data_IF_554783919788
#
_entry.id   IF_554783919788
#
_cell.length_a   1.000
_cell.length_b   1.000
_cell.length_c   1.000
_cell.angle_alpha   90.00
_cell.angle_beta   90.00
_cell.angle_gamma   90.00
#
_symmetry.space_group_name_H-M   'P 1'
#
loop_
_entity.id
_entity.type
_entity.pdbx_description
1 polymer ?
#
# COMPACT_ATOMS: atom_id res chain seq x y z
N UNK A 1 33.92 48.17 -17.54
CA UNK A 1 35.73 47.85 -17.42
C UNK A 1 35.64 49.67 -18.06
N UNK A 2 35.34 50.37 -16.78
CA UNK A 2 36.53 51.59 -17.50
C UNK A 2 38.10 52.02 -17.80
N UNK A 3 38.29 52.41 -18.76
CA UNK A 3 39.94 53.07 -18.87
C UNK A 3 39.95 53.68 -17.51
N UNK A 4 40.60 53.18 -16.62
CA UNK A 4 41.07 54.49 -15.43
C UNK A 4 42.06 54.85 -16.24
N UNK A 5 42.87 56.26 -15.98
CA UNK A 5 43.49 57.32 -16.83
C UNK A 5 44.56 56.93 -15.55
N UNK A 6 45.76 56.34 -16.16
CA UNK A 6 46.78 55.86 -15.13
C UNK A 6 47.10 56.96 -14.49
N UNK A 7 47.28 56.84 -13.17
CA UNK A 7 48.11 57.62 -12.11
C UNK A 7 49.09 58.27 -12.67
N UNK A 8 49.34 60.10 -12.34
CA UNK A 8 50.54 60.89 -12.47
C UNK A 8 51.18 60.99 -10.84
N UNK A 9 52.67 60.41 -11.00
CA UNK A 9 53.20 59.98 -9.97
C UNK A 9 54.12 61.45 -10.11
N UNK A 10 54.89 61.85 -8.92
CA UNK A 10 54.94 63.22 -8.57
C UNK A 10 56.75 62.97 -8.50
N UNK A 11 57.52 61.66 -8.33
CA UNK A 11 58.27 61.26 -8.03
C UNK A 11 58.40 59.38 -8.30
N UNK A 12 59.96 58.74 -8.85
CA UNK A 12 59.72 57.31 -8.97
C UNK A 12 59.61 56.26 -8.17
N UNK A 13 60.02 57.24 -6.53
CA UNK A 13 59.20 56.34 -5.26
C UNK A 13 57.91 56.79 -4.97
N UNK A 14 57.61 57.45 -5.26
CA UNK A 14 56.20 57.44 -5.09
C UNK A 14 55.11 56.39 -6.20
N UNK A 15 55.84 55.88 -7.39
CA UNK A 15 55.21 55.40 -8.62
C UNK A 15 55.27 54.04 -8.13
N UNK A 16 56.34 53.53 -7.26
CA UNK A 16 57.23 52.28 -6.56
C UNK A 16 56.07 51.72 -5.53
N UNK A 17 55.74 53.00 -4.38
CA UNK A 17 55.03 52.46 -3.45
C UNK A 17 53.64 52.69 -3.81
N UNK A 18 53.12 53.47 -4.61
CA UNK A 18 51.63 53.15 -5.07
C UNK A 18 52.06 51.28 -5.70
N UNK A 19 52.70 51.08 -6.58
CA UNK A 19 52.53 49.99 -7.36
C UNK A 19 52.38 48.49 -6.26
N UNK A 20 53.79 48.98 -5.22
CA UNK A 20 53.84 47.71 -4.06
C UNK A 20 52.49 47.90 -3.67
N UNK A 21 51.91 48.66 -3.37
CA UNK A 21 50.65 48.65 -2.21
C UNK A 21 49.59 48.46 -3.13
N UNK A 22 49.39 48.22 -4.51
CA UNK A 22 48.41 47.62 -5.36
C UNK A 22 48.87 46.07 -5.49
N UNK A 23 49.77 45.37 -5.47
CA UNK A 23 50.36 44.65 -5.62
C UNK A 23 50.03 43.57 -4.34
N UNK A 24 50.28 44.30 -3.29
CA UNK A 24 49.56 43.77 -1.63
C UNK A 24 48.03 43.57 -1.64
N UNK A 25 47.24 44.58 -2.37
CA UNK A 25 45.75 44.68 -1.93
C UNK A 25 45.58 43.71 -2.95
N UNK A 26 45.72 43.32 -4.03
CA UNK A 26 45.32 42.28 -5.07
C UNK A 26 46.04 40.85 -4.85
N UNK A 27 47.32 40.86 -4.42
CA UNK A 27 47.79 39.67 -3.31
C UNK A 27 46.47 39.12 -2.27
N UNK A 28 46.26 40.25 -0.89
CA UNK A 28 45.68 39.92 0.12
C UNK A 28 44.01 39.84 -0.70
N UNK A 29 43.37 40.22 -1.47
CA UNK A 29 42.09 40.13 -2.17
C UNK A 29 42.32 38.19 -2.99
N UNK A 30 42.98 38.28 -3.55
CA UNK A 30 42.85 36.58 -4.24
C UNK A 30 43.25 35.52 -3.16
N UNK A 31 43.79 36.01 -2.14
CA UNK A 31 43.75 35.15 -1.03
C UNK A 31 42.75 34.83 0.16
N UNK A 32 41.84 36.13 0.28
CA UNK A 32 40.73 35.96 0.07
C UNK A 32 39.26 35.57 -0.15
N UNK A 33 39.79 35.58 -1.68
CA UNK A 33 38.83 34.58 -2.76
C UNK A 33 38.74 33.37 -2.73
N UNK A 34 40.47 32.95 -2.72
CA UNK A 34 40.76 31.49 -3.23
C UNK A 34 40.36 31.01 -2.05
N UNK A 35 40.33 31.69 -0.29
CA UNK A 35 39.82 31.58 0.81
C UNK A 35 38.11 30.90 0.60
N UNK A 36 37.45 31.81 0.41
CA UNK A 36 35.91 31.88 -0.12
C UNK A 36 35.56 30.21 -0.54
N UNK A 37 36.43 30.32 -2.37
CA UNK A 37 35.90 29.70 -2.88
C UNK A 37 36.44 28.34 -2.37
N UNK A 38 37.45 27.81 -1.70
CA UNK A 38 37.51 27.04 -0.53
C UNK A 38 36.17 26.39 0.35
N UNK A 39 36.16 27.46 0.98
CA UNK A 39 34.77 26.88 1.90
C UNK A 39 33.64 26.51 1.28
N UNK A 40 33.48 27.67 0.04
CA UNK A 40 32.06 27.07 -0.53
C UNK A 40 31.73 25.74 -1.20
N UNK A 41 33.07 25.64 -1.81
CA UNK A 41 33.57 24.09 -2.33
C UNK A 41 33.20 22.62 -1.56
N UNK A 42 33.62 22.96 -0.17
CA UNK A 42 33.65 21.91 0.95
C UNK A 42 31.90 22.17 1.52
N UNK A 43 31.83 23.21 1.46
CA UNK A 43 30.19 23.28 1.91
C UNK A 43 29.40 22.18 0.96
N UNK A 44 29.66 22.77 -0.86
CA UNK A 44 28.37 21.78 -1.58
C UNK A 44 29.08 20.66 -1.67
N UNK A 45 30.63 20.20 -1.48
CA UNK A 45 30.14 18.85 -1.33
C UNK A 45 29.90 18.00 -0.12
N UNK A 46 30.13 18.79 0.92
CA UNK A 46 29.31 18.27 2.58
C UNK A 46 27.38 18.65 1.96
N UNK A 47 26.89 19.30 1.62
CA UNK A 47 25.64 19.29 1.29
C UNK A 47 25.16 18.16 0.12
N UNK A 48 26.00 17.86 -1.04
CA UNK A 48 25.96 16.74 -2.10
C UNK A 48 25.82 15.67 -1.47
N UNK A 49 26.64 15.38 -0.39
CA UNK A 49 26.36 13.97 0.60
C UNK A 49 25.77 14.46 1.47
N UNK A 50 24.76 15.16 2.05
CA UNK A 50 23.32 15.12 2.49
C UNK A 50 22.18 14.50 2.11
N UNK A 51 22.58 15.38 0.45
CA UNK A 51 21.57 14.69 -0.24
C UNK A 51 21.61 13.75 -0.92
N UNK A 52 22.78 13.24 -1.01
CA UNK A 52 22.56 11.59 -1.43
C UNK A 52 22.36 10.97 -1.08
N UNK A 53 22.52 10.81 1.00
CA UNK A 53 21.91 10.13 2.24
C UNK A 53 20.61 10.45 2.29
N UNK A 54 19.76 11.33 2.17
CA UNK A 54 18.31 11.56 2.36
C UNK A 54 17.90 10.85 0.80
N UNK A 55 18.39 10.87 -0.06
CA UNK A 55 17.62 10.33 -1.36
C UNK A 55 18.19 8.58 -1.15
N UNK A 56 18.61 7.72 -0.48
CA UNK A 56 19.00 6.59 -0.29
C UNK A 56 18.16 5.73 0.49
N UNK A 57 18.29 7.07 1.51
CA UNK A 57 16.95 6.57 2.67
C UNK A 57 15.66 6.48 1.73
N UNK A 58 15.12 7.86 1.28
CA UNK A 58 13.90 7.65 0.59
C UNK A 58 13.30 6.36 -0.07
N UNK A 59 14.57 5.88 -1.26
CA UNK A 59 14.31 5.05 -2.13
C UNK A 59 14.65 3.36 -1.20
N UNK A 60 15.07 3.16 -0.25
CA UNK A 60 15.04 2.11 0.74
C UNK A 60 13.58 1.96 1.32
N UNK A 61 13.14 3.00 1.72
CA UNK A 61 11.93 3.05 2.28
C UNK A 61 10.84 3.30 1.14
N UNK A 62 10.94 3.61 0.06
CA UNK A 62 9.95 3.16 -0.95
C UNK A 62 10.08 1.35 -1.72
N UNK A 63 11.57 1.22 -1.44
CA UNK A 63 11.46 -0.77 -1.85
C UNK A 63 10.71 -1.49 -0.82
N UNK A 64 11.13 -0.70 0.54
CA UNK A 64 10.62 -1.66 1.43
C UNK A 64 8.72 -1.60 1.50
N UNK A 65 8.17 -0.23 1.16
CA UNK A 65 6.72 -0.16 0.86
C UNK A 65 6.49 -0.81 -0.14
N UNK A 66 7.09 -0.59 -1.19
CA UNK A 66 6.27 -1.74 -2.49
C UNK A 66 6.49 -3.45 -2.16
N UNK A 67 7.68 -3.90 -1.31
CA UNK A 67 7.75 -5.05 -0.92
C UNK A 67 6.55 -5.34 0.01
N UNK A 68 6.30 -4.43 1.02
CA UNK A 68 5.30 -4.94 2.02
C UNK A 68 3.67 -4.65 1.15
N UNK A 69 3.46 -3.82 -0.07
CA UNK A 69 2.36 -3.36 -0.65
C UNK A 69 1.84 -4.52 -1.68
N UNK A 70 3.28 -5.34 -2.12
CA UNK A 70 3.30 -6.90 -2.71
C UNK A 70 2.53 -7.89 -1.92
N UNK A 71 3.22 -7.57 -0.89
CA UNK A 71 2.88 -9.20 0.19
C UNK A 71 1.50 -8.99 0.21
N UNK A 72 0.69 -7.85 1.18
CA UNK A 72 -0.53 -7.25 0.80
C UNK A 72 -1.52 -7.88 -0.31
N UNK A 73 -0.85 -7.28 -1.12
CA UNK A 73 -1.37 -7.95 -2.19
C UNK A 73 -2.01 -9.30 -2.51
N UNK A 74 -0.90 -10.22 -2.24
CA UNK A 74 -1.41 -11.67 -2.57
C UNK A 74 -1.78 -12.09 -1.15
N UNK A 75 -1.45 -11.69 0.26
CA UNK A 75 -2.15 -11.92 1.29
C UNK A 75 -3.85 -11.75 0.97
N UNK A 76 -4.22 -10.67 0.16
CA UNK A 76 -5.88 -10.04 0.29
C UNK A 76 -6.52 -11.33 -1.01
N UNK A 77 -5.14 -11.72 -2.28
CA UNK A 77 -6.11 -12.42 -3.21
C UNK A 77 -6.36 -13.96 -2.63
N UNK A 78 -5.12 -14.15 -1.59
CA UNK A 78 -5.29 -16.07 -0.83
C UNK A 78 -6.67 -15.81 -0.37
N UNK A 79 -7.02 -14.69 0.26
CA UNK A 79 -8.17 -14.87 1.43
C UNK A 79 -9.30 -14.49 0.75
N UNK A 80 -9.39 -14.03 -0.95
CA UNK A 80 -10.52 -13.76 -1.47
C UNK A 80 -10.92 -15.66 -1.85
N UNK A 81 -9.72 -16.20 -2.51
CA UNK A 81 -9.95 -17.25 -2.99
C UNK A 81 -10.66 -18.54 -2.14
N UNK A 82 -10.04 -18.23 -1.31
CA UNK A 82 -10.40 -19.00 0.54
C UNK A 82 -11.55 -18.64 0.65
N UNK A 83 -11.93 -17.62 0.51
CA UNK A 83 -13.88 -16.78 0.70
C UNK A 83 -14.65 -17.38 -0.04
N UNK A 84 -13.86 -17.25 -1.67
CA UNK A 84 -14.87 -17.42 -2.76
C UNK A 84 -15.41 -19.18 -2.67
N UNK A 85 -14.23 -20.18 -2.18
CA UNK A 85 -13.96 -21.70 -2.01
C UNK A 85 -15.12 -21.82 -1.24
N UNK A 86 -15.31 -21.32 0.32
CA UNK A 86 -15.81 -21.77 1.47
C UNK A 86 -17.29 -21.48 0.96
N UNK A 87 -17.56 -20.12 0.42
CA UNK A 87 -18.69 -19.47 -0.13
C UNK A 87 -19.56 -20.74 -0.85
N UNK A 88 -18.97 -20.71 -2.26
CA UNK A 88 -18.97 -21.95 -3.08
C UNK A 88 -19.90 -23.41 -1.95
N UNK A 89 -19.25 -23.74 -1.26
CA UNK A 89 -18.93 -25.00 -0.50
C UNK A 89 -20.54 -24.89 0.59
N UNK A 90 -20.40 -24.09 1.24
CA UNK A 90 -21.55 -23.21 1.98
C UNK A 90 -23.00 -23.60 0.94
N UNK A 91 -23.01 -22.67 -0.23
CA UNK A 91 -24.13 -22.68 -0.77
C UNK A 91 -24.49 -24.11 -1.48
N UNK A 92 -23.36 -24.93 -1.72
CA UNK A 92 -23.85 -26.13 -2.09
C UNK A 92 -24.48 -27.42 -1.07
N UNK A 93 -23.94 -26.68 0.32
CA UNK A 93 -24.74 -27.64 1.40
C UNK A 93 -25.80 -27.11 1.46
N UNK A 94 -25.77 -25.97 1.91
CA UNK A 94 -27.54 -25.00 2.02
C UNK A 94 -28.47 -25.73 0.59
N UNK A 95 -28.06 -25.87 -0.37
CA UNK A 95 -28.85 -26.34 -1.63
C UNK A 95 -29.20 -28.32 -1.31
N UNK A 96 -28.64 -28.58 -0.66
CA UNK A 96 -28.56 -30.46 -0.45
C UNK A 96 -29.74 -30.46 0.58
N UNK A 97 -29.05 -29.49 2.12
CA UNK A 97 -30.11 -29.79 3.13
C UNK A 97 -31.41 -29.30 2.68
N UNK A 98 -31.73 -28.58 2.01
CA UNK A 98 -33.16 -28.02 1.56
C UNK A 98 -33.84 -28.62 0.76
N UNK A 99 -32.91 -29.04 0.10
CA UNK A 99 -33.36 -30.88 -1.21
C UNK A 99 -33.87 -31.96 0.20
N UNK A 100 -33.19 -32.28 1.38
CA UNK A 100 -33.27 -33.26 2.01
C UNK A 100 -34.58 -32.75 3.11
N UNK A 101 -34.49 -31.51 3.52
CA UNK A 101 -35.90 -31.04 3.98
C UNK A 101 -37.09 -30.91 3.39
N UNK A 102 -36.93 -30.59 2.39
CA UNK A 102 -38.32 -30.88 0.91
C UNK A 102 -38.94 -32.32 1.04
N UNK A 103 -37.34 -33.49 0.70
CA UNK A 103 -38.22 -34.74 0.62
C UNK A 103 -38.61 -35.58 1.74
N UNK A 104 -38.04 -34.83 2.73
CA UNK A 104 -38.49 -35.16 4.39
C UNK A 104 -40.09 -34.63 5.06
N UNK A 105 -40.16 -33.54 4.15
CA UNK A 105 -41.32 -32.82 4.46
C UNK A 105 -42.49 -34.05 3.54
N UNK A 106 -42.13 -34.11 2.52
CA UNK A 106 -42.97 -34.71 1.38
C UNK A 106 -43.49 -36.38 1.68
N UNK A 107 -42.33 -36.66 2.69
CA UNK A 107 -42.21 -38.28 3.22
C UNK A 107 -43.54 -38.14 4.36
N UNK A 108 -43.23 -36.80 5.33
CA UNK A 108 -44.24 -36.93 6.43
C UNK A 108 -45.74 -36.45 5.82
N UNK A 109 -46.02 -35.54 5.02
CA UNK A 109 -47.19 -35.38 4.31
C UNK A 109 -47.76 -36.94 4.12
N UNK A 110 -46.82 -37.59 2.91
CA UNK A 110 -47.48 -38.40 3.06
C UNK A 110 -47.97 -39.48 3.51
N UNK A 111 -47.32 -40.14 5.28
CA UNK A 111 -47.38 -40.80 6.24
C UNK A 111 -48.44 -40.36 6.66
N UNK A 112 -48.74 -38.89 6.82
CA UNK A 112 -50.01 -38.25 7.64
C UNK A 112 -51.33 -38.70 6.83
N UNK A 113 -51.06 -38.25 5.28
CA UNK A 113 -52.56 -39.38 4.67
C UNK A 113 -52.93 -40.80 4.64
N UNK A 114 -51.97 -41.06 4.60
CA UNK A 114 -52.10 -42.89 5.04
C UNK A 114 -51.96 -42.96 6.51
N UNK A 115 -52.11 -42.55 6.99
CA UNK A 115 -52.47 -42.54 8.74
C UNK A 115 -54.16 -42.53 8.73
N UNK A 116 -54.50 -41.18 7.54
CA UNK A 116 -56.28 -40.90 7.81
C UNK A 116 -56.78 -41.93 6.94
N UNK A 117 -56.14 -42.68 5.79
CA UNK A 117 -56.60 -44.01 5.22
C UNK A 117 -57.06 -44.68 5.92
N UNK A 118 -56.02 -45.33 6.94
CA UNK A 118 -56.03 -46.17 7.51
C UNK A 118 -57.22 -46.50 8.48
N UNK A 119 -57.14 -44.87 9.60
CA UNK A 119 -58.43 -44.53 10.49
C UNK A 119 -59.46 -44.72 9.68
N UNK A 120 -59.74 -44.40 8.83
CA UNK A 120 -61.04 -44.10 7.65
C UNK A 120 -61.39 -45.94 7.35
N UNK A 121 -60.83 -46.44 6.92
CA UNK A 121 -60.95 -48.06 6.85
C UNK A 121 -61.29 -48.86 7.91
N UNK A 122 -60.63 -47.91 9.32
CA UNK A 122 -60.90 -48.99 10.23
C UNK A 122 -62.49 -48.76 10.61
N UNK A 123 -62.14 -47.39 10.60
CA UNK A 123 -63.76 -47.07 11.11
C UNK A 123 -65.22 -47.48 10.39
N UNK A 124 -64.67 -48.07 8.64
CA UNK A 124 -65.71 -48.33 7.86
C UNK A 124 -65.69 -50.20 8.20
N UNK A 125 -64.42 -50.70 8.62
CA UNK A 125 -64.70 -52.19 9.66
C UNK A 125 -65.38 -52.49 10.72
N UNK A 126 -65.51 -51.56 11.45
CA UNK A 126 -66.09 -51.49 12.30
C UNK A 126 -67.50 -51.27 12.62
N UNK A 127 -67.88 -50.13 11.36
CA UNK A 127 -69.56 -50.33 11.10
C UNK A 127 -69.84 -51.36 10.44
N UNK A 128 -68.83 -52.04 9.96
CA UNK A 128 -69.41 -53.27 9.15
C UNK A 128 -69.61 -54.73 9.77
N UNK A 129 -69.04 -54.02 11.19
CA UNK A 129 -68.76 -55.20 12.31
C UNK A 129 -70.35 -55.00 12.75
N UNK A 130 -70.53 -53.96 13.30
CA UNK A 130 -71.98 -53.70 13.99
C UNK A 130 -73.12 -53.88 13.30
N UNK A 131 -73.07 -53.57 11.44
CA UNK A 131 -73.96 -53.97 11.12
C UNK A 131 -74.31 -55.40 10.34
N UNK A 132 -73.31 -56.30 10.18
CA UNK A 132 -73.30 -57.31 9.94
C UNK A 132 -73.57 -58.29 11.64
N UNK A 133 -73.71 -57.49 12.35
CA UNK A 133 -74.14 -58.75 14.00
C UNK A 133 -75.08 -58.81 14.23
N UNK A 134 -76.59 -58.59 13.32
CA UNK A 134 -77.57 -59.17 13.48
C UNK A 134 -78.34 -60.03 13.16
#
# INVERSE_FOLDING_TARGET
MGDREPPVFGSLEEELEYWKEQAAKHQQSAEEAQEELQEFQQMSRDYEVELETELKQYETRNRELLTANNRLRMELENYKDKYETQHSEACRQISSLEGDLAETTAVRDQLHKYIRELEQANDDLERAKRSGGA
#
